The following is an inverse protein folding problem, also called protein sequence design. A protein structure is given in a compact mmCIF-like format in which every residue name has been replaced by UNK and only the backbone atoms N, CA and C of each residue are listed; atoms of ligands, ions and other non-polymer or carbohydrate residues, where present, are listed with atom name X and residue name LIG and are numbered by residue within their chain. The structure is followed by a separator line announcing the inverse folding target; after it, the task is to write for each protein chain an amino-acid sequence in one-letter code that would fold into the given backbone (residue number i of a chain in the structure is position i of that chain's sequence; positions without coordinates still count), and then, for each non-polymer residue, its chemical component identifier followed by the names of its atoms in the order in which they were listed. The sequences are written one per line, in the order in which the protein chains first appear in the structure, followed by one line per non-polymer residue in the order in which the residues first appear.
data_IF_605072844492
#
_entry.id   IF_605072844492
#
_cell.length_a   1.000
_cell.length_b   1.000
_cell.length_c   1.000
_cell.angle_alpha   90.00
_cell.angle_beta   90.00
_cell.angle_gamma   90.00
#
_symmetry.space_group_name_H-M   'P 1'
#
loop_
_entity.id
_entity.type
_entity.pdbx_description
1 polymer ?
#
# COMPACT_ATOMS: atom_id res chain seq x y z
N UNK A 1 2.09 9.45 25.84
CA UNK A 1 1.43 9.62 24.49
C UNK A 1 2.09 8.31 23.60
N UNK A 2 1.04 7.99 23.04
CA UNK A 2 1.14 6.81 21.90
C UNK A 2 1.38 7.71 20.81
N UNK A 3 2.79 7.33 19.75
CA UNK A 3 3.04 8.25 18.87
C UNK A 3 3.12 6.56 18.16
N UNK A 4 2.89 7.00 16.86
CA UNK A 4 2.33 6.00 15.88
C UNK A 4 3.16 6.65 14.43
N UNK A 5 4.35 5.96 13.93
CA UNK A 5 4.44 6.65 12.34
C UNK A 5 4.70 5.11 11.40
N UNK A 6 3.87 5.34 10.10
CA UNK A 6 3.42 4.07 9.44
C UNK A 6 3.63 4.72 7.70
N UNK A 7 4.84 4.37 7.23
CA UNK A 7 5.38 4.94 6.10
C UNK A 7 5.30 2.79 5.18
N UNK A 8 4.32 3.98 4.05
CA UNK A 8 3.79 2.84 2.91
C UNK A 8 4.62 3.28 1.90
N UNK A 9 4.74 1.98 1.29
CA UNK A 9 5.98 2.07 0.11
C UNK A 9 4.46 0.87 -0.85
N UNK A 10 4.36 2.39 -2.04
CA UNK A 10 3.86 1.10 -2.98
C UNK A 10 5.10 0.15 -3.83
N UNK A 11 4.64 -1.08 -4.28
CA UNK A 11 5.99 -1.72 -5.14
C UNK A 11 5.92 -1.13 -5.91
N UNK A 12 7.49 -1.73 -6.28
CA UNK A 12 7.89 -1.53 -7.76
C UNK A 12 7.13 -2.08 -9.25
N UNK A 13 7.39 -1.82 -10.18
CA UNK A 13 6.69 -1.66 -11.00
C UNK A 13 6.91 -3.44 -11.63
N UNK A 14 5.56 -3.79 -12.05
CA UNK A 14 5.23 -5.36 -12.18
C UNK A 14 5.30 -6.10 -13.33
N UNK A 15 5.91 -7.02 -13.61
CA UNK A 15 6.29 -7.57 -14.83
C UNK A 15 5.13 -7.57 -15.77
N UNK A 16 3.98 -7.63 -15.26
CA UNK A 16 2.89 -7.83 -15.95
C UNK A 16 1.90 -7.20 -14.86
N UNK A 17 0.46 -6.88 -15.83
CA UNK A 17 -0.63 -6.12 -15.03
C UNK A 17 -1.34 -7.51 -14.41
N UNK A 18 -1.66 -6.80 -13.40
CA UNK A 18 -2.69 -7.83 -12.49
C UNK A 18 -3.62 -8.66 -13.01
N UNK A 19 -3.77 -7.83 -14.66
CA UNK A 19 -5.08 -8.31 -14.86
C UNK A 19 -4.64 -9.65 -16.07
N UNK A 20 -3.31 -9.69 -16.34
CA UNK A 20 -2.93 -10.62 -17.09
C UNK A 20 -2.28 -11.89 -16.31
N UNK A 21 -1.58 -11.67 -15.43
CA UNK A 21 -1.23 -12.35 -14.23
C UNK A 21 -1.69 -12.38 -12.58
N UNK A 22 -2.18 -13.56 -11.98
CA UNK A 22 -2.77 -13.34 -10.58
C UNK A 22 -2.09 -12.53 -9.57
N UNK A 23 -0.59 -13.07 -9.66
CA UNK A 23 0.23 -12.64 -8.86
C UNK A 23 1.85 -12.40 -9.51
N UNK A 24 2.07 -11.32 -10.19
CA UNK A 24 3.26 -11.14 -10.97
C UNK A 24 4.30 -10.61 -10.11
N UNK A 25 5.42 -11.09 -10.05
CA UNK A 25 6.87 -9.84 -9.31
C UNK A 25 7.43 -8.95 -9.98
N UNK A 26 7.86 -8.20 -9.92
CA UNK A 26 8.65 -7.14 -10.16
C UNK A 26 9.16 -7.25 -11.63
N UNK A 27 9.55 -6.31 -12.45
CA UNK A 27 9.80 -6.23 -13.27
C UNK A 27 11.45 -6.03 -13.24
N UNK A 28 12.04 -5.85 -14.47
CA UNK A 28 13.79 -5.29 -14.43
C UNK A 28 13.95 -3.77 -13.77
N UNK A 29 13.04 -3.23 -14.27
CA UNK A 29 12.97 -1.92 -13.49
C UNK A 29 12.20 -1.82 -12.36
N UNK A 30 11.32 -2.39 -12.25
CA UNK A 30 11.26 -2.66 -10.67
C UNK A 30 11.60 -2.99 -9.42
N UNK A 31 12.70 -4.08 -9.63
CA UNK A 31 13.84 -4.68 -8.70
C UNK A 31 14.86 -3.37 -8.85
N UNK A 32 15.11 -2.45 -9.71
CA UNK A 32 16.20 -1.54 -9.32
C UNK A 32 15.00 -0.43 -8.98
N UNK A 33 13.85 0.47 -8.82
CA UNK A 33 13.24 1.29 -8.05
C UNK A 33 12.90 0.13 -6.45
N UNK A 34 13.37 -0.80 -6.53
CA UNK A 34 12.99 -1.71 -5.22
C UNK A 34 14.31 -1.25 -4.44
N UNK A 35 15.24 -1.67 -4.88
CA UNK A 35 16.20 -1.14 -4.52
C UNK A 35 16.85 0.42 -4.23
N UNK A 36 16.88 0.95 -4.86
CA UNK A 36 16.95 2.08 -5.11
C UNK A 36 15.84 3.08 -3.93
N UNK A 37 14.94 2.90 -3.68
CA UNK A 37 14.35 3.22 -2.42
C UNK A 37 14.68 2.23 -1.10
N UNK A 38 14.98 1.38 -0.46
CA UNK A 38 15.79 0.99 0.01
C UNK A 38 16.75 2.08 0.95
N UNK A 39 17.76 2.41 -0.20
CA UNK A 39 18.96 3.09 0.17
C UNK A 39 18.04 4.59 1.17
N UNK A 40 16.96 4.58 1.28
CA UNK A 40 15.76 5.86 2.22
C UNK A 40 15.84 5.81 3.53
N UNK A 41 16.10 3.79 3.76
CA UNK A 41 16.10 3.04 4.89
C UNK A 41 17.15 3.12 5.77
N UNK A 42 17.73 4.23 6.39
CA UNK A 42 18.76 4.08 7.13
C UNK A 42 18.62 3.44 8.41
N UNK A 43 19.72 3.61 9.62
CA UNK A 43 19.65 2.86 10.70
C UNK A 43 18.80 3.63 11.81
N UNK A 44 18.00 4.42 11.02
CA UNK A 44 17.36 5.75 11.75
C UNK A 44 15.67 4.58 12.05
N UNK A 45 15.76 3.69 10.89
CA UNK A 45 14.77 2.87 10.86
C UNK A 45 14.79 1.42 11.45
N UNK A 46 15.76 1.41 12.20
CA UNK A 46 15.89 0.06 13.29
C UNK A 46 14.92 -0.82 14.19
N UNK A 47 13.87 0.63 14.43
CA UNK A 47 13.12 -0.04 15.64
C UNK A 47 11.42 0.36 14.56
N UNK A 48 11.75 0.11 13.29
CA UNK A 48 10.30 -0.47 12.26
C UNK A 48 10.18 -1.21 11.95
N UNK A 49 8.72 -1.61 12.56
CA UNK A 49 8.39 -3.03 11.79
C UNK A 49 8.53 -3.25 10.35
N UNK A 50 8.91 -4.16 9.92
CA UNK A 50 9.26 -4.66 8.59
C UNK A 50 7.40 -5.19 8.26
N UNK A 51 6.90 -5.00 7.49
CA UNK A 51 5.76 -5.72 7.07
C UNK A 51 5.43 -5.48 5.15
N UNK A 52 4.74 -6.56 4.63
CA UNK A 52 4.60 -6.67 3.44
C UNK A 52 3.01 -7.42 3.06
N UNK A 53 2.52 -6.63 2.18
CA UNK A 53 1.65 -7.39 1.65
C UNK A 53 1.53 -8.83 1.09
N UNK A 54 0.82 -9.97 1.43
CA UNK A 54 1.41 -11.29 0.97
C UNK A 54 1.92 -11.73 -1.07
N UNK A 55 1.58 -10.29 -1.38
CA UNK A 55 2.05 -10.75 -3.20
C UNK A 55 3.10 -10.18 -3.64
N UNK A 56 3.67 -11.09 -4.37
CA UNK A 56 5.16 -11.20 -4.95
C UNK A 56 5.80 -9.70 -5.36
N UNK A 57 5.38 -8.89 -6.26
CA UNK A 57 5.82 -7.43 -6.29
C UNK A 57 5.90 -6.61 -4.81
N UNK A 58 5.47 -7.01 -3.98
CA UNK A 58 5.36 -6.25 -2.71
C UNK A 58 6.32 -6.50 -1.36
N UNK A 59 6.56 -8.23 -1.34
CA UNK A 59 7.27 -8.49 -0.93
C UNK A 59 9.32 -8.52 -1.57
N UNK A 60 9.10 -8.59 -2.76
CA UNK A 60 10.21 -8.33 -3.62
C UNK A 60 10.98 -7.04 -3.86
N UNK A 61 9.38 -5.87 -3.54
CA UNK A 61 9.84 -4.49 -2.87
C UNK A 61 10.83 -4.34 -1.33
N UNK A 62 10.21 -5.29 -0.41
CA UNK A 62 10.59 -5.68 0.75
C UNK A 62 12.20 -5.95 1.06
N UNK A 63 12.42 -7.02 0.46
CA UNK A 63 13.36 -7.91 0.46
C UNK A 63 14.80 -6.94 0.40
N UNK A 64 14.77 -6.20 -0.69
CA UNK A 64 15.88 -4.98 -0.21
C UNK A 64 15.70 -4.03 1.01
N UNK A 65 14.59 -3.81 1.44
CA UNK A 65 14.80 -2.85 2.70
C UNK A 65 15.08 -3.70 3.97
N UNK A 66 14.79 -5.55 3.97
CA UNK A 66 14.52 -5.78 4.52
C UNK A 66 16.31 -6.52 4.84
N UNK A 67 17.13 -6.08 4.10
CA UNK A 67 18.17 -6.80 4.14
C UNK A 67 19.37 -5.76 4.12
N UNK A 68 19.03 -4.26 3.68
CA UNK A 68 19.33 -3.13 3.94
C UNK A 68 19.41 -3.12 5.62
N UNK A 69 18.10 -3.63 6.44
CA UNK A 69 17.93 -3.38 7.97
C UNK A 69 18.38 -4.40 8.53
N UNK A 70 19.10 -5.44 7.94
CA UNK A 70 19.65 -6.88 8.47
C UNK A 70 18.48 -7.44 9.22
N UNK A 71 17.17 -7.04 8.94
CA UNK A 71 16.11 -8.11 9.78
C UNK A 71 15.00 -8.87 8.89
N UNK A 72 14.44 -9.39 9.67
CA UNK A 72 13.29 -10.34 8.40
C UNK A 72 12.09 -9.26 8.76
N UNK A 73 10.98 -9.22 7.84
CA UNK A 73 10.10 -8.88 8.04
C UNK A 73 8.71 -10.05 7.71
N UNK A 74 7.61 -9.24 8.47
CA UNK A 74 6.34 -9.56 8.32
C UNK A 74 5.34 -9.68 7.14
N UNK A 75 4.67 -11.05 6.97
CA UNK A 75 3.44 -10.54 5.95
C UNK A 75 2.22 -10.18 6.66
N UNK A 76 1.74 -9.50 5.90
CA UNK A 76 0.28 -8.66 6.67
C UNK A 76 -0.99 -9.02 5.68
N UNK A 77 -1.71 -9.88 5.65
CA UNK A 77 -2.80 -10.39 5.07
C UNK A 77 -3.70 -8.58 4.87
N UNK A 78 -3.92 -8.17 6.05
CA UNK A 78 -4.60 -6.50 5.89
C UNK A 78 -3.89 -5.34 4.60
N UNK A 79 -2.81 -5.88 4.15
CA UNK A 79 -2.22 -5.18 2.91
C UNK A 79 -2.18 -5.54 1.82
N UNK A 80 -2.70 -6.68 1.01
CA UNK A 80 -3.63 -7.36 -0.35
C UNK A 80 -4.38 -5.97 -0.69
N UNK A 81 -3.96 -6.37 -2.09
CA UNK A 81 -4.29 -5.60 -3.02
C UNK A 81 -5.98 -5.51 -2.82
N UNK A 82 -6.90 -4.69 -3.45
CA UNK A 82 -8.27 -4.25 -3.64
C UNK A 82 -8.74 -5.63 -3.85
N UNK A 83 -10.01 -6.45 -3.25
CA UNK A 83 -10.52 -7.71 -4.20
C UNK A 83 -10.94 -7.31 -5.10
N UNK A 84 -10.66 -8.62 -6.34
CA UNK A 84 -11.43 -8.09 -7.38
C UNK A 84 -10.94 -9.61 -8.26
N UNK A 85 -11.10 -11.13 -7.79
CA UNK A 85 -10.67 -12.52 -7.76
C UNK A 85 -12.34 -12.53 -8.71
N UNK A 86 -13.44 -12.16 -8.24
CA UNK A 86 -14.50 -12.37 -9.02
C UNK A 86 -15.26 -11.58 -10.76
N UNK A 87 -13.96 -10.94 -10.34
CA UNK A 87 -14.18 -9.94 -11.98
C UNK A 87 -12.86 -10.73 -12.94
N UNK A 88 -13.99 -10.37 -13.83
CA UNK A 88 -13.34 -11.43 -15.24
C UNK A 88 -12.31 -10.34 -15.51
N UNK A 89 -10.90 -10.82 -16.42
CA UNK A 89 -9.50 -9.80 -16.48
C UNK A 89 -9.74 -8.55 -17.51
N UNK A 90 -10.76 -8.72 -18.08
CA UNK A 90 -11.28 -7.82 -19.80
C UNK A 90 -11.92 -6.93 -19.13
N UNK A 91 -12.54 -6.70 -17.72
CA UNK A 91 -13.31 -5.79 -17.26
C UNK A 91 -12.98 -5.37 -15.79
N UNK A 92 -11.53 -5.51 -15.30
CA UNK A 92 -10.86 -5.05 -14.14
C UNK A 92 -10.58 -3.74 -14.51
N UNK A 93 -10.03 -3.38 -15.58
CA UNK A 93 -10.23 -1.93 -15.64
C UNK A 93 -11.20 -0.96 -15.52
N UNK A 94 -12.01 -1.38 -16.18
CA UNK A 94 -13.25 -0.90 -15.85
C UNK A 94 -14.37 -0.78 -14.65
N UNK A 95 -14.11 -1.88 -13.89
CA UNK A 95 -14.43 -2.19 -12.73
C UNK A 95 -13.65 -1.26 -11.60
N UNK A 96 -12.27 -1.17 -11.88
CA UNK A 96 -11.75 -0.29 -11.29
C UNK A 96 -11.98 1.52 -11.04
N UNK A 97 -12.29 1.62 -12.63
CA UNK A 97 -12.63 2.99 -12.56
C UNK A 97 -13.84 3.47 -11.83
N UNK A 98 -14.91 2.59 -12.19
CA UNK A 98 -16.15 2.20 -11.43
C UNK A 98 -15.78 2.49 -10.12
N UNK A 99 -15.10 1.69 -8.98
CA UNK A 99 -14.68 1.72 -7.68
C UNK A 99 -14.37 2.97 -7.15
N UNK A 100 -13.08 4.12 -8.75
CA UNK A 100 -12.35 4.92 -8.23
C UNK A 100 -13.25 6.17 -7.61
N UNK A 101 -14.31 6.05 -8.40
CA UNK A 101 -15.61 7.39 -8.90
C UNK A 101 -16.73 7.05 -7.26
N UNK A 102 -16.74 5.60 -7.32
CA UNK A 102 -17.93 5.35 -6.15
C UNK A 102 -18.43 6.24 -4.78
N UNK A 103 -19.00 6.76 -4.78
CA UNK A 103 -19.34 7.03 -3.27
C UNK A 103 -18.98 6.13 -2.40
N UNK A 104 -18.35 6.13 -0.92
CA UNK A 104 -18.37 4.91 0.25
C UNK A 104 -19.53 3.70 0.51
N UNK A 105 -20.83 4.64 0.16
CA UNK A 105 -22.22 3.79 0.30
C UNK A 105 -21.91 3.03 -0.27
N UNK A 106 -21.81 3.15 -1.74
CA UNK A 106 -22.10 2.62 -3.02
C UNK A 106 -20.67 1.16 -3.68
N UNK A 107 -20.19 0.91 -3.05
CA UNK A 107 -18.75 0.37 -2.64
C UNK A 107 -19.47 -0.96 -2.69
N UNK A 108 -19.03 -2.32 -3.74
CA UNK A 108 -18.72 -3.30 -3.71
C UNK A 108 -18.79 -3.92 -2.24
N UNK A 109 -19.71 -5.13 -1.99
CA UNK A 109 -19.84 -5.60 -0.73
C UNK A 109 -18.10 -5.96 -0.01
N UNK A 110 -17.37 -6.61 -1.21
CA UNK A 110 -16.43 -7.62 -0.60
C UNK A 110 -15.00 -6.14 -0.11
N UNK A 111 -15.14 -5.07 -1.19
CA UNK A 111 -14.61 -3.83 -1.20
C UNK A 111 -15.05 -3.25 0.24
N UNK A 112 -16.08 -2.96 0.67
CA UNK A 112 -16.62 -2.50 1.81
C UNK A 112 -15.57 -3.45 2.59
N UNK A 113 -16.25 -4.75 3.00
CA UNK A 113 -15.42 -5.52 4.26
C UNK A 113 -13.87 -5.13 4.19
N UNK A 114 -12.84 -5.22 3.13
CA UNK A 114 -11.58 -5.08 2.76
C UNK A 114 -11.68 -3.29 3.06
N UNK A 115 -11.78 -2.79 2.98
CA UNK A 115 -11.80 -1.29 3.53
C UNK A 115 -11.78 -0.99 5.22
N UNK A 116 -12.83 -1.99 5.98
CA UNK A 116 -12.99 -1.98 6.79
C UNK A 116 -11.73 -2.57 7.56
N UNK A 117 -11.71 -3.94 7.16
CA UNK A 117 -10.57 -4.43 8.21
C UNK A 117 -9.15 -3.60 7.68
N UNK A 118 -8.72 -3.15 6.85
CA UNK A 118 -7.52 -2.42 6.64
C UNK A 118 -7.69 -1.17 8.02
N UNK A 119 -9.14 -0.67 7.79
CA UNK A 119 -9.23 0.88 8.51
C UNK A 119 -8.91 0.69 9.96
N UNK A 120 -9.86 -1.00 10.57
CA UNK A 120 -9.13 -1.49 11.69
C UNK A 120 -8.00 -1.37 12.26
N UNK A 121 -7.08 -2.37 11.40
CA UNK A 121 -5.81 -3.04 11.79
C UNK A 121 -5.42 -0.94 11.72
N UNK A 122 -5.71 0.15 11.17
CA UNK A 122 -4.50 1.22 11.07
C UNK A 122 -4.79 2.16 12.89
N UNK A 123 -6.17 1.46 13.03
CA UNK A 123 -7.01 2.09 14.57
C UNK A 123 -6.45 1.62 15.84
N UNK A 124 -6.05 0.48 15.31
CA UNK A 124 -5.34 -0.34 16.27
C UNK A 124 -4.42 -0.62 16.10
N UNK A 125 -3.15 -0.16 15.34
CA UNK A 125 -2.03 -0.72 15.00
C UNK A 125 -1.29 0.57 16.54
N UNK A 126 -0.04 0.06 16.86
CA UNK A 126 0.67 1.25 18.12
C UNK A 126 1.94 0.93 17.90
N UNK A 127 2.97 1.66 16.75
CA UNK A 127 3.92 1.72 17.11
C UNK A 127 4.82 1.98 15.77
N UNK A 128 5.86 1.85 15.31
CA UNK A 128 6.35 2.31 13.75
C UNK A 128 6.20 1.18 12.97
N UNK A 129 6.25 1.52 11.74
CA UNK A 129 6.18 0.56 10.78
C UNK A 129 6.87 0.88 9.13
N UNK A 130 7.58 -0.25 8.70
CA UNK A 130 7.84 0.26 7.07
C UNK A 130 6.57 -0.88 6.51
N UNK A 131 5.72 -1.07 5.71
CA UNK A 131 4.83 -1.27 5.10
C UNK A 131 5.14 -1.19 3.32
N UNK A 132 5.32 -2.26 2.78
CA UNK A 132 5.20 -2.19 1.29
C UNK A 132 3.91 -3.28 0.86
N UNK A 133 3.20 -2.01 0.01
CA UNK A 133 1.73 -2.91 -0.34
C UNK A 133 1.69 -1.82 -1.59
N UNK A 134 0.08 -1.75 -2.15
CA UNK A 134 -0.37 -1.38 -3.10
C UNK A 134 -1.26 -0.02 -3.39
N UNK A 135 -1.20 0.01 -4.35
CA UNK A 135 -2.07 1.16 -4.96
C UNK A 135 -3.28 1.84 -4.16
N UNK A 136 -3.75 0.86 -3.76
CA UNK A 136 -5.76 0.96 -3.31
C UNK A 136 -5.26 0.95 -1.96
N UNK A 137 -4.81 0.11 -1.38
CA UNK A 137 -4.66 0.14 -0.12
C UNK A 137 -4.04 1.96 0.82
N UNK A 138 -2.87 2.22 -0.17
CA UNK A 138 -2.74 3.13 0.05
C UNK A 138 -3.64 4.52 -0.11
N UNK A 139 -4.35 4.45 -0.66
CA UNK A 139 -5.49 5.61 -1.38
C UNK A 139 -6.41 5.35 0.01
N UNK A 140 -7.10 4.07 -0.01
CA UNK A 140 -8.06 4.10 0.98
C UNK A 140 -7.65 4.38 2.33
N UNK A 141 -5.91 4.13 3.05
CA UNK A 141 -6.17 4.87 4.42
C UNK A 141 -5.93 6.32 4.20
N UNK A 142 -4.94 6.86 3.18
CA UNK A 142 -4.92 8.24 2.69
C UNK A 142 -6.72 9.06 3.09
N UNK A 143 -6.79 8.58 2.08
CA UNK A 143 -8.81 8.61 1.65
C UNK A 143 -9.13 8.90 3.38
N UNK A 144 -8.94 7.45 4.08
CA UNK A 144 -10.27 7.70 5.32
C UNK A 144 -9.60 9.03 6.38
N UNK A 145 -8.07 8.54 6.46
CA UNK A 145 -7.72 9.84 7.10
C UNK A 145 -8.24 11.33 6.96
N UNK A 146 -8.11 11.75 5.81
CA UNK A 146 -8.82 13.19 5.20
C UNK A 146 -9.83 13.25 4.93
N UNK A 147 -10.62 12.15 5.45
CA UNK A 147 -12.31 12.13 5.45
C UNK A 147 -13.28 12.61 3.75
N UNK A 148 -12.18 11.84 2.50
CA UNK A 148 -12.77 11.70 1.23
C UNK A 148 -14.08 11.23 0.75
N UNK A 149 -14.94 10.71 0.23
CA UNK A 149 -15.91 10.42 -0.05
C UNK A 149 -15.87 8.76 -0.93
N UNK A 150 -14.71 9.16 -1.09
CA UNK A 150 -14.15 7.93 -2.27
C UNK A 150 -12.97 7.31 -1.49
N UNK A 151 -12.81 5.91 -1.95
CA UNK A 151 -11.51 5.15 -1.38
C UNK A 151 -10.01 5.76 -1.94
N UNK A 152 -10.30 6.84 -2.98
CA UNK A 152 -8.99 6.95 -3.86
C UNK A 152 -9.36 8.37 -4.27
N UNK A 153 -7.91 8.74 -4.39
CA UNK A 153 -7.67 10.80 -4.77
C UNK A 153 -6.89 10.85 -5.23
N UNK A 154 -5.66 10.33 -5.74
CA UNK A 154 -4.03 10.15 -5.79
C UNK A 154 -3.60 8.88 -6.13
N UNK A 155 -2.22 9.18 -7.13
CA UNK A 155 -1.80 8.29 -8.08
C UNK A 155 -0.50 8.08 -7.26
N UNK A 156 -0.51 7.52 -6.21
CA UNK A 156 1.65 6.82 -5.62
C UNK A 156 1.58 6.44 -6.38
N UNK A 157 2.69 6.72 -6.87
CA UNK A 157 3.90 6.13 -7.96
C UNK A 157 4.78 5.08 -7.55
N UNK A 158 5.19 3.97 -8.40
CA UNK A 158 5.88 3.34 -7.91
C UNK A 158 7.09 3.56 -6.82
N UNK A 159 7.56 2.80 -6.51
CA UNK A 159 7.79 2.94 -4.88
C UNK A 159 8.02 3.96 -3.85
N UNK A 160 7.39 5.09 -4.61
CA UNK A 160 6.71 6.27 -3.60
C UNK A 160 6.29 6.00 -2.20
N UNK A 161 6.52 6.96 -1.27
CA UNK A 161 6.79 7.13 0.40
C UNK A 161 5.21 8.15 0.39
N UNK A 162 4.14 6.53 1.25
CA UNK A 162 3.23 7.57 1.63
C UNK A 162 3.10 7.26 3.31
N UNK A 163 3.57 8.74 3.92
CA UNK A 163 3.66 8.61 5.44
C UNK A 163 2.32 9.34 6.45
N UNK A 164 1.90 8.42 7.48
CA UNK A 164 1.16 8.82 8.54
C UNK A 164 1.73 8.98 9.58
N UNK A 165 1.31 9.53 10.36
CA UNK A 165 2.15 9.97 11.83
C UNK A 165 0.41 10.11 12.23
N UNK A 166 0.60 9.39 13.29
CA UNK A 166 -0.75 9.46 14.34
C UNK A 166 -0.28 10.03 16.11
N UNK A 167 -0.82 10.41 16.68
CA UNK A 167 -0.84 10.48 17.58
C UNK A 167 -1.94 10.29 18.75
N UNK A 168 -2.17 9.69 19.56
CA UNK A 168 -3.23 8.59 20.31
C UNK A 168 -4.27 7.78 19.28
N UNK A 169 -4.14 7.82 18.13
CA UNK A 169 -4.70 7.47 17.06
C UNK A 169 -5.46 8.23 16.45
N UNK A 170 -4.91 10.16 16.58
CA UNK A 170 -5.51 10.95 15.90
C UNK A 170 -4.23 11.45 15.11
N UNK A 171 -4.91 11.79 13.77
CA UNK A 171 -3.92 11.81 12.34
C UNK A 171 -3.21 13.50 12.88
N UNK A 172 -1.83 13.46 13.25
CA UNK A 172 -1.03 14.51 12.95
C UNK A 172 -0.42 15.09 11.70
N UNK A 173 0.03 14.02 10.94
CA UNK A 173 0.60 14.51 9.89
C UNK A 173 0.26 13.42 8.61
N UNK A 174 0.06 13.63 7.50
CA UNK A 174 -0.17 12.92 6.45
C UNK A 174 0.87 13.40 5.48
N UNK A 175 1.70 12.91 4.51
CA UNK A 175 3.06 13.23 3.60
C UNK A 175 2.69 12.39 2.65
N UNK A 176 1.88 12.56 1.37
CA UNK A 176 1.39 11.75 0.22
C UNK A 176 2.65 11.92 -0.29
N UNK A 177 2.89 10.36 -1.39
CA UNK A 177 4.11 10.08 -1.78
C UNK A 177 3.63 10.79 -3.17
N UNK A 178 5.06 10.44 -4.48
CA UNK A 178 4.51 11.34 -5.72
C UNK A 178 3.38 10.70 -6.45
N UNK A 179 2.53 11.91 -6.67
CA UNK A 179 1.52 11.16 -7.49
C UNK A 179 2.04 11.51 -9.29
N UNK A 180 2.40 9.99 -9.15
CA UNK A 180 2.31 9.79 -10.60
C UNK A 180 1.43 8.83 -11.34
N UNK A 181 0.72 9.11 -12.56
CA UNK A 181 0.02 8.25 -13.29
C UNK A 181 0.98 7.23 -13.92
N UNK A 182 0.54 5.85 -13.41
CA UNK A 182 1.24 4.63 -13.70
C UNK A 182 0.17 3.72 -13.72
N UNK A 183 0.69 2.21 -14.73
CA UNK A 183 -0.41 1.39 -14.10
C UNK A 183 -0.79 0.59 -13.43
N UNK A 184 -1.85 0.72 -13.30
CA UNK A 184 -2.38 -0.34 -12.14
C UNK A 184 -2.71 -1.96 -11.95
#
# INVERSE_FOLDING_TARGET
MTQTHIILVRHGEAASSWSQHPDPGLSSDGAIQAKNVSEEFTENFSSYELLSSPKSRAIETMEPIALKQKRDFAINNNFIEIPSADIASEKKQAWLKQVFEAPLDELPGAVKTWRRDLIHWLEGYKGNAIVTTHFMVINVLASYLTKQNTIAYFHPGYTSRTEIWLENGSLVKLMLGDDKKTVI
#
